data_IF_279125533077
#
_entry.id   IF_279125533077
#
_cell.length_a   1.000
_cell.length_b   1.000
_cell.length_c   1.000
_cell.angle_alpha   90.00
_cell.angle_beta   90.00
_cell.angle_gamma   90.00
#
_symmetry.space_group_name_H-M   'P 1'
#
loop_
_entity.id
_entity.type
_entity.pdbx_description
1 polymer ?
#
# COMPACT_ATOMS: atom_id res chain seq x y z
N UNK A 1 8.24 -16.77 -19.80
CA UNK A 1 8.27 -14.93 -20.09
C UNK A 1 6.71 -14.43 -20.37
N UNK A 2 5.89 -14.90 -20.67
CA UNK A 2 4.45 -14.30 -21.38
C UNK A 2 3.66 -14.42 -19.36
N UNK A 3 3.84 -15.36 -18.24
CA UNK A 3 3.63 -15.12 -17.34
C UNK A 3 3.67 -13.85 -15.63
N UNK A 4 5.41 -13.27 -16.02
CA UNK A 4 5.64 -12.60 -15.16
C UNK A 4 4.99 -11.19 -15.72
N UNK A 5 4.80 -10.81 -17.06
CA UNK A 5 3.62 -9.77 -17.23
C UNK A 5 2.09 -9.86 -16.80
N UNK A 6 1.77 -10.89 -16.62
CA UNK A 6 0.29 -11.24 -16.11
C UNK A 6 0.17 -10.82 -14.65
N UNK A 7 1.32 -10.88 -13.62
CA UNK A 7 0.99 -10.77 -12.47
C UNK A 7 1.12 -9.18 -12.16
N UNK A 8 1.67 -8.90 -12.80
CA UNK A 8 2.40 -7.30 -12.59
C UNK A 8 0.80 -6.02 -12.93
N UNK A 9 0.51 -7.13 -14.15
CA UNK A 9 -1.24 -6.58 -15.19
C UNK A 9 -2.06 -6.87 -13.61
N UNK A 10 -2.37 -7.56 -13.48
CA UNK A 10 -3.29 -8.23 -12.28
C UNK A 10 -3.12 -7.08 -11.11
N UNK A 11 -2.06 -7.39 -10.40
CA UNK A 11 -2.01 -5.99 -9.56
C UNK A 11 -2.24 -4.76 -9.99
N UNK A 12 -1.72 -4.49 -10.86
CA UNK A 12 -1.57 -2.91 -11.64
C UNK A 12 -3.02 -2.14 -11.91
N UNK A 13 -3.98 -3.39 -12.32
CA UNK A 13 -5.49 -3.19 -12.39
C UNK A 13 -6.05 -2.92 -11.26
N UNK A 14 -5.70 -4.57 -10.70
CA UNK A 14 -6.51 -4.03 -9.10
C UNK A 14 -5.87 -2.47 -8.17
N UNK A 15 -4.73 -2.39 -8.71
CA UNK A 15 -4.64 -1.08 -7.67
C UNK A 15 -5.44 -0.06 -7.93
N UNK A 16 -5.36 0.26 -9.32
CA UNK A 16 -6.25 1.38 -9.92
C UNK A 16 -8.04 1.18 -9.45
N UNK A 17 -8.51 0.09 -9.56
CA UNK A 17 -10.16 -0.24 -9.24
C UNK A 17 -9.84 -0.06 -7.69
N UNK A 18 -8.84 -0.26 -6.80
CA UNK A 18 -9.04 0.01 -5.54
C UNK A 18 -9.32 1.35 -5.03
N UNK A 19 -8.39 2.32 -6.01
CA UNK A 19 -8.07 3.46 -5.34
C UNK A 19 -10.01 3.80 -6.29
N UNK A 20 -10.59 3.44 -6.79
CA UNK A 20 -11.67 3.87 -7.23
C UNK A 20 -12.89 2.92 -6.19
N UNK A 21 -12.75 2.05 -5.48
CA UNK A 21 -13.40 1.82 -4.57
C UNK A 21 -13.15 2.82 -3.45
N UNK A 22 -11.92 2.96 -3.08
CA UNK A 22 -11.41 3.93 -1.62
C UNK A 22 -12.57 5.16 -1.96
N UNK A 23 -13.21 5.93 -3.08
CA UNK A 23 -13.99 6.73 -3.60
C UNK A 23 -15.26 6.84 -2.72
N UNK A 24 -15.96 5.08 -3.13
CA UNK A 24 -17.48 4.94 -3.25
C UNK A 24 -17.58 4.67 -1.75
N UNK A 25 -16.41 4.29 -0.47
CA UNK A 25 -16.31 3.83 0.92
C UNK A 25 -16.64 5.26 1.26
N UNK A 26 -15.91 6.07 0.99
CA UNK A 26 -15.91 7.70 1.56
C UNK A 26 -17.46 8.00 1.50
N UNK A 27 -17.86 7.74 0.13
CA UNK A 27 -19.16 8.39 0.05
C UNK A 27 -20.41 8.00 0.90
N UNK A 28 -20.03 6.81 1.25
CA UNK A 28 -21.06 5.78 2.39
C UNK A 28 -20.43 6.45 3.71
N UNK A 29 -19.31 6.34 4.02
CA UNK A 29 -18.77 7.08 5.63
C UNK A 29 -17.92 7.89 5.64
N UNK A 30 -17.85 8.81 4.95
CA UNK A 30 -17.26 10.31 4.88
C UNK A 30 -16.93 10.60 6.43
N UNK A 31 -18.16 10.63 7.43
CA UNK A 31 -17.40 11.08 8.52
C UNK A 31 -16.31 10.50 9.70
N UNK A 32 -16.35 9.17 9.24
CA UNK A 32 -15.47 8.22 9.91
C UNK A 32 -14.03 8.20 9.33
N UNK A 33 -13.38 8.43 8.41
CA UNK A 33 -12.23 8.40 7.75
C UNK A 33 -11.62 9.82 7.56
N UNK A 34 -12.02 10.58 8.47
CA UNK A 34 -11.34 11.82 8.86
C UNK A 34 -10.35 11.51 10.19
N UNK A 35 -9.45 12.52 9.77
CA UNK A 35 -8.14 12.48 10.93
C UNK A 35 -7.61 11.26 11.42
N UNK A 36 -8.05 10.04 10.93
CA UNK A 36 -7.53 8.62 11.26
C UNK A 36 -7.18 7.63 10.29
N UNK A 37 -7.82 7.72 9.43
CA UNK A 37 -7.35 6.67 7.74
C UNK A 37 -7.95 5.61 7.93
N UNK A 38 -8.19 5.07 7.11
CA UNK A 38 -8.55 3.05 7.14
C UNK A 38 -8.28 2.55 8.20
N UNK A 39 -8.58 1.68 8.79
CA UNK A 39 -8.10 0.37 9.41
C UNK A 39 -7.28 -0.60 8.67
N UNK A 40 -6.05 -0.50 9.05
CA UNK A 40 -5.57 -1.70 8.69
C UNK A 40 -5.84 -2.98 7.89
N UNK A 41 -6.92 -3.80 8.66
CA UNK A 41 -8.19 -4.29 8.06
C UNK A 41 -8.98 -4.47 7.68
N UNK A 42 -9.07 -2.88 7.42
CA UNK A 42 -10.07 -3.22 6.40
C UNK A 42 -9.63 -2.74 4.86
N UNK A 43 -8.88 -2.05 5.08
CA UNK A 43 -7.39 -1.55 3.82
C UNK A 43 -6.87 -3.10 3.29
N UNK A 44 -6.56 -3.74 3.86
CA UNK A 44 -5.86 -5.37 3.84
C UNK A 44 -6.82 -6.14 2.81
N UNK A 45 -7.94 -5.89 3.69
CA UNK A 45 -9.49 -6.88 3.07
C UNK A 45 -9.68 -6.46 2.01
N UNK A 46 -9.61 -5.16 1.80
CA UNK A 46 -10.81 -4.67 0.77
C UNK A 46 -9.68 -4.54 -0.24
N UNK A 47 -8.53 -4.56 -0.49
CA UNK A 47 -7.90 -4.71 -1.37
C UNK A 47 -7.41 -6.43 -2.02
N UNK A 48 -7.30 -7.19 -0.61
CA UNK A 48 -7.31 -8.50 -1.49
C UNK A 48 -8.15 -8.82 -1.89
N UNK A 49 -9.69 -8.43 -1.80
CA UNK A 49 -11.07 -8.84 -2.42
C UNK A 49 -10.85 -8.56 -3.77
N UNK A 50 -10.40 -7.26 -3.92
CA UNK A 50 -10.50 -6.88 -5.18
C UNK A 50 -9.01 -7.58 -6.14
N UNK A 51 -7.90 -8.14 -5.63
CA UNK A 51 -7.14 -9.11 -6.33
C UNK A 51 -8.34 -10.03 -6.73
N UNK A 52 -8.87 -10.46 -5.97
CA UNK A 52 -9.44 -12.41 -6.14
C UNK A 52 -10.40 -11.74 -7.00
N UNK A 53 -11.01 -10.75 -7.14
CA UNK A 53 -12.01 -10.00 -7.91
C UNK A 53 -11.45 -9.90 -9.88
N UNK A 54 -9.91 -9.58 -9.68
CA UNK A 54 -9.41 -9.54 -11.04
C UNK A 54 -9.14 -10.68 -11.40
N UNK A 55 -8.35 -12.30 -10.38
CA UNK A 55 -8.37 -12.99 -11.12
C UNK A 55 -9.55 -13.74 -11.73
N UNK A 56 -10.57 -13.56 -11.25
CA UNK A 56 -11.75 -14.40 -11.11
C UNK A 56 -12.49 -13.71 -12.67
N UNK A 57 -12.29 -12.26 -13.24
CA UNK A 57 -12.51 -11.58 -14.15
C UNK A 57 -11.43 -12.13 -15.47
N UNK A 58 -10.36 -13.11 -15.07
CA UNK A 58 -9.63 -13.60 -16.12
C UNK A 58 -9.95 -15.45 -16.26
N UNK A 59 -10.67 -15.60 -15.28
CA UNK A 59 -10.96 -17.59 -14.88
C UNK A 59 -9.88 -17.93 -14.33
N UNK A 60 -8.76 -17.24 -13.57
CA UNK A 60 -8.47 -18.14 -12.25
C UNK A 60 -8.60 -18.02 -11.23
N UNK A 61 -8.54 -19.16 -10.39
CA UNK A 61 -9.42 -19.57 -9.05
C UNK A 61 -7.84 -18.61 -8.08
N UNK A 62 -8.64 -18.31 -7.47
CA UNK A 62 -8.06 -17.36 -6.27
C UNK A 62 -8.75 -17.16 -4.98
N UNK A 63 -8.10 -17.58 -3.78
CA UNK A 63 -8.36 -17.45 -2.65
C UNK A 63 -7.47 -17.04 -1.39
N UNK A 64 -8.24 -16.03 -0.83
CA UNK A 64 -8.07 -15.07 0.27
C UNK A 64 -7.83 -16.08 1.89
N UNK A 65 -6.46 -15.56 1.79
CA UNK A 65 -5.83 -16.68 3.04
C UNK A 65 -5.52 -14.97 4.28
N UNK A 66 -6.43 -15.23 5.29
CA UNK A 66 -5.23 -14.55 6.42
C UNK A 66 -4.46 -15.23 7.28
N UNK A 67 -3.57 -14.66 7.15
CA UNK A 67 -2.36 -15.34 8.22
C UNK A 67 -2.86 -15.11 9.66
N UNK A 68 -3.30 -15.83 10.32
CA UNK A 68 -3.60 -16.15 11.70
C UNK A 68 -2.80 -16.72 12.36
N UNK A 69 -1.42 -15.87 13.35
CA UNK A 69 -0.87 -16.30 14.50
C UNK A 69 -0.58 -14.70 15.05
N UNK A 70 -1.22 -14.25 15.60
CA UNK A 70 -0.77 -12.96 16.40
C UNK A 70 -1.77 -12.42 17.63
N UNK A 71 -1.81 -13.58 18.52
CA UNK A 71 -2.24 -13.11 19.91
C UNK A 71 -0.64 -12.19 20.33
N UNK A 72 0.44 -12.06 19.87
CA UNK A 72 1.36 -11.39 19.86
C UNK A 72 1.45 -10.05 19.19
N UNK A 73 0.81 -9.63 17.76
CA UNK A 73 1.22 -8.99 17.24
C UNK A 73 0.14 -7.76 16.84
N UNK A 74 0.54 -6.08 16.43
CA UNK A 74 -0.63 -5.54 16.32
C UNK A 74 -0.95 -5.87 15.00
N UNK A 75 -0.43 -6.35 13.72
CA UNK A 75 -1.03 -6.18 12.54
C UNK A 75 -1.17 -7.43 11.73
N UNK A 76 -2.69 -7.22 10.85
CA UNK A 76 -3.07 -8.74 10.07
C UNK A 76 -1.84 -8.49 8.82
N UNK A 77 -1.18 -9.82 8.39
CA UNK A 77 -1.16 -10.01 7.66
C UNK A 77 -1.92 -11.03 6.39
N UNK A 78 -2.13 -10.47 4.93
CA UNK A 78 -3.10 -11.07 4.07
C UNK A 78 -2.53 -11.48 2.89
N UNK A 79 -2.96 -12.99 2.69
CA UNK A 79 -2.36 -13.44 1.13
C UNK A 79 -3.45 -13.89 0.63
N UNK A 80 -3.14 -13.33 -0.91
CA UNK A 80 -4.15 -13.88 -2.30
C UNK A 80 -3.19 -15.07 -3.07
N UNK A 81 -3.73 -16.63 -2.84
CA UNK A 81 -3.11 -17.21 -3.14
C UNK A 81 -3.98 -17.92 -4.33
N UNK A 82 -3.95 -18.23 -5.87
CA UNK A 82 -3.31 -18.38 -6.81
C UNK A 82 -2.87 -19.86 -7.40
N UNK A 83 -2.97 -20.69 -8.25
CA UNK A 83 -2.31 -22.20 -8.88
C UNK A 83 -0.98 -21.49 -9.18
N UNK A 84 -0.77 -20.25 -9.78
CA UNK A 84 1.10 -19.79 -10.10
C UNK A 84 1.82 -18.51 -9.39
N UNK A 85 0.26 -17.87 -8.72
CA UNK A 85 1.18 -16.99 -7.82
C UNK A 85 0.62 -17.03 -6.58
N UNK A 86 1.58 -15.89 -5.45
CA UNK A 86 1.08 -15.52 -4.24
C UNK A 86 1.40 -14.39 -4.00
N UNK A 87 0.18 -13.28 -3.74
CA UNK A 87 0.24 -11.98 -3.00
C UNK A 87 0.62 -11.91 -1.31
N UNK A 88 1.53 -11.48 -1.24
CA UNK A 88 1.72 -10.73 0.64
C UNK A 88 0.77 -9.25 0.72
N UNK A 89 0.05 -9.14 1.49
CA UNK A 89 -0.68 -7.69 1.44
C UNK A 89 -0.16 -7.32 2.96
N UNK A 90 1.11 -6.04 3.36
CA UNK A 90 1.31 -5.52 3.99
C UNK A 90 0.69 -4.32 4.38
N UNK A 91 -0.71 -4.09 5.33
CA UNK A 91 -1.77 -3.27 5.47
C UNK A 91 -1.33 -1.97 6.33
N UNK A 92 -0.71 -1.17 6.69
CA UNK A 92 -0.29 -0.14 7.69
C UNK A 92 -1.30 0.98 7.57
N UNK A 93 -1.41 1.91 8.31
CA UNK A 93 -1.95 2.93 8.71
C UNK A 93 -0.60 4.10 9.68
N UNK A 94 -0.37 4.97 8.25
CA UNK A 94 0.54 5.91 8.65
C UNK A 94 0.10 6.97 9.96
N UNK A 95 -1.02 7.11 10.83
CA UNK A 95 -1.62 8.35 11.52
C UNK A 95 -0.73 9.32 11.74
N UNK A 96 0.07 8.92 12.65
CA UNK A 96 1.62 10.00 13.03
C UNK A 96 2.55 10.08 12.22
N UNK A 97 2.70 9.31 11.02
CA UNK A 97 3.72 9.69 10.54
C UNK A 97 5.20 9.49 10.78
N UNK A 98 5.41 9.34 12.64
CA UNK A 98 6.57 9.76 12.19
C UNK A 98 7.66 8.56 12.40
N UNK A 99 8.93 9.05 12.89
CA UNK A 99 10.00 7.76 12.75
C UNK A 99 9.51 6.19 13.52
N UNK A 100 9.20 6.66 14.64
CA UNK A 100 8.58 5.57 15.25
C UNK A 100 7.33 4.81 14.19
N UNK A 101 6.52 5.48 14.43
CA UNK A 101 5.46 4.94 12.71
C UNK A 101 6.07 3.79 11.62
N UNK A 102 6.75 4.87 11.06
CA UNK A 102 7.39 4.46 9.70
C UNK A 102 8.74 2.99 10.00
N UNK A 103 9.19 2.96 11.28
CA UNK A 103 9.79 1.75 11.81
C UNK A 103 8.98 0.35 11.91
N UNK A 104 7.74 1.02 12.32
CA UNK A 104 6.59 -0.11 12.89
C UNK A 104 6.25 -0.63 11.41
N UNK A 105 6.18 0.09 10.44
CA UNK A 105 5.70 -0.45 9.18
C UNK A 105 7.44 -1.20 8.56
N UNK A 106 8.22 -1.01 8.32
CA UNK A 106 9.84 -1.98 7.77
C UNK A 106 9.56 -3.17 9.28
N UNK A 107 9.29 -3.07 9.87
CA UNK A 107 9.24 -4.04 11.37
C UNK A 107 8.41 -5.25 11.07
N UNK A 108 7.20 -4.93 10.29
CA UNK A 108 5.74 -5.51 10.33
C UNK A 108 6.25 -6.46 8.65
N UNK A 109 6.78 -5.34 7.63
CA UNK A 109 7.30 -6.13 6.50
C UNK A 109 8.32 -7.31 6.46
N UNK A 110 8.85 -6.62 7.57
CA UNK A 110 10.26 -7.79 7.79
C UNK A 110 9.90 -9.20 8.36
N UNK A 111 9.32 -9.05 9.14
CA UNK A 111 8.01 -10.49 10.32
C UNK A 111 7.20 -10.81 9.09
N UNK A 112 7.06 -10.31 8.26
CA UNK A 112 6.44 -10.86 7.31
C UNK A 112 6.88 -11.91 6.27
N UNK A 113 7.85 -11.37 6.10
CA UNK A 113 8.91 -12.31 5.27
C UNK A 113 10.13 -13.10 5.85
N UNK A 114 9.86 -13.09 6.65
CA UNK A 114 10.53 -14.14 7.89
C UNK A 114 9.41 -15.27 7.92
N UNK A 115 8.12 -15.49 7.34
CA UNK A 115 7.41 -15.97 7.16
C UNK A 115 6.89 -16.79 5.71
N UNK A 116 7.46 -16.37 4.37
CA UNK A 116 7.04 -16.90 3.56
C UNK A 116 7.31 -18.64 3.57
N UNK A 117 6.72 -18.61 2.58
CA UNK A 117 6.61 -20.06 2.09
C UNK A 117 7.39 -20.67 0.98
N UNK A 118 9.01 -20.97 1.56
CA UNK A 118 9.44 -20.61 0.98
C UNK A 118 9.82 -22.31 -0.18
N UNK A 119 8.72 -23.10 0.21
CA UNK A 119 8.96 -24.23 -0.43
C UNK A 119 8.10 -24.59 -1.71
N UNK A 120 7.09 -23.09 -2.10
CA UNK A 120 6.26 -23.27 -3.22
C UNK A 120 6.87 -22.53 -4.25
N UNK A 121 6.70 -22.88 -5.58
CA UNK A 121 7.39 -22.74 -7.01
C UNK A 121 6.87 -21.64 -7.24
N UNK A 122 5.65 -21.23 -7.20
CA UNK A 122 4.71 -19.92 -7.32
C UNK A 122 5.99 -18.53 -7.27
N UNK A 123 5.21 -17.62 -8.14
CA UNK A 123 5.76 -16.31 -8.52
C UNK A 123 4.94 -15.54 -7.36
N UNK A 124 6.35 -14.49 -6.59
CA UNK A 124 5.84 -13.78 -5.44
C UNK A 124 5.67 -12.92 -5.33
N UNK A 125 4.75 -12.06 -4.77
CA UNK A 125 4.66 -10.00 -4.86
C UNK A 125 4.32 -9.78 -3.46
N UNK A 126 4.84 -9.27 -2.46
CA UNK A 126 4.63 -8.42 -1.40
C UNK A 126 3.59 -7.06 -2.23
N UNK A 127 2.87 -6.70 -1.53
CA UNK A 127 2.02 -5.24 -1.54
C UNK A 127 2.14 -4.80 -0.21
N UNK A 128 2.90 -3.79 0.33
CA UNK A 128 2.82 -2.49 1.14
C UNK A 128 1.52 -1.87 0.43
N UNK A 129 0.71 -1.32 0.98
CA UNK A 129 -0.77 -0.73 1.03
C UNK A 129 -0.73 0.46 2.41
N UNK A 130 -0.95 1.27 2.23
CA UNK A 130 -0.87 2.29 3.36
C UNK A 130 -2.00 3.69 3.21
N UNK A 131 -2.72 3.96 3.93
CA UNK A 131 -3.06 5.86 4.18
C UNK A 131 -2.86 6.89 4.69
N UNK A 132 -3.20 7.84 4.55
CA UNK A 132 -2.47 9.15 5.51
C UNK A 132 -3.35 10.27 4.70
N UNK A 133 -3.80 11.06 5.93
CA UNK A 133 -3.82 12.54 5.57
C UNK A 133 -3.43 13.43 6.38
N UNK A 134 -2.61 14.37 5.15
CA UNK A 134 -1.47 15.00 5.40
C UNK A 134 -2.23 16.08 6.65
N UNK A 135 -0.86 16.19 7.81
CA UNK A 135 -1.52 17.22 8.42
C UNK A 135 -0.19 18.23 9.03
N UNK A 136 -0.37 19.53 9.47
CA UNK A 136 0.71 20.72 9.63
C UNK A 136 2.04 20.17 10.52
N UNK A 137 2.22 18.97 10.48
CA UNK A 137 3.49 18.20 11.14
C UNK A 137 4.26 18.22 9.64
N UNK A 138 5.75 18.20 10.40
CA UNK A 138 6.85 17.64 9.40
C UNK A 138 7.17 16.67 8.96
N UNK A 139 6.75 15.42 9.85
CA UNK A 139 6.49 14.10 9.94
C UNK A 139 5.51 14.23 8.44
N UNK A 140 4.41 14.39 8.88
CA UNK A 140 3.22 13.75 7.79
C UNK A 140 3.87 14.85 6.81
N UNK A 141 4.24 15.96 6.59
CA UNK A 141 4.53 16.48 4.95
C UNK A 141 5.75 15.40 4.39
N UNK A 142 6.30 14.77 4.91
CA UNK A 142 7.84 14.27 4.19
C UNK A 142 7.26 12.84 3.86
N UNK A 143 6.09 12.23 4.18
CA UNK A 143 5.18 10.71 3.99
C UNK A 143 5.70 10.65 2.19
N UNK A 144 5.75 12.37 1.14
CA UNK A 144 5.59 11.32 -0.06
C UNK A 144 6.84 11.18 -0.79
N UNK A 145 8.10 12.15 0.22
CA UNK A 145 9.52 12.07 -0.35
C UNK A 145 9.67 10.79 0.44
N UNK A 146 9.29 10.54 1.63
CA UNK A 146 9.81 8.97 2.33
C UNK A 146 9.53 7.94 1.20
N UNK A 147 8.06 8.01 0.68
CA UNK A 147 7.54 6.75 0.30
C UNK A 147 8.32 6.82 -1.16
N UNK A 148 8.08 7.72 -1.80
CA UNK A 148 8.74 8.13 -2.83
C UNK A 148 10.43 7.64 -3.00
N UNK A 149 11.33 7.80 -2.11
CA UNK A 149 12.02 8.58 -2.41
C UNK A 149 12.72 9.96 -3.09
N UNK A 150 11.81 10.41 -3.66
CA UNK A 150 11.85 12.01 -4.07
C UNK A 150 10.46 12.84 -3.86
N UNK A 151 10.22 14.06 -4.51
CA UNK A 151 9.26 14.61 -4.46
C UNK A 151 8.51 14.58 -5.40
N UNK A 152 7.10 14.32 -4.97
CA UNK A 152 5.98 14.35 -6.16
C UNK A 152 6.16 15.26 -7.36
N UNK A 153 6.30 15.16 -8.50
CA UNK A 153 6.50 16.08 -10.02
C UNK A 153 4.73 17.08 -9.46
N UNK A 154 3.88 16.64 -8.72
CA UNK A 154 3.15 17.20 -8.44
C UNK A 154 2.96 18.63 -7.59
N UNK A 155 4.18 18.82 -7.27
CA UNK A 155 4.34 19.52 -6.02
C UNK A 155 3.69 21.34 -6.42
N UNK A 156 3.33 21.72 -7.32
CA UNK A 156 2.59 23.08 -7.61
C UNK A 156 0.64 22.78 -6.62
N UNK A 157 0.56 21.73 -7.21
CA UNK A 157 -0.86 21.61 -6.92
C UNK A 157 -1.18 20.73 -5.26
N UNK A 158 -0.35 20.42 -4.63
CA UNK A 158 -0.09 20.16 -3.26
C UNK A 158 -0.27 21.78 -2.47
N UNK A 159 0.76 22.52 -3.45
CA UNK A 159 0.65 24.36 -2.98
C UNK A 159 -0.35 25.32 -3.19
N UNK A 160 -1.22 24.78 -4.20
CA UNK A 160 -2.45 25.42 -4.51
C UNK A 160 -3.41 24.99 -3.64
N UNK A 161 -3.29 23.69 -2.72
CA UNK A 161 -4.27 23.30 -1.53
C UNK A 161 -3.75 23.70 -0.34
N UNK A 162 -2.64 24.03 -0.01
CA UNK A 162 -1.50 25.14 0.88
C UNK A 162 -0.95 23.95 1.80
N UNK A 163 -0.61 23.05 1.08
CA UNK A 163 0.59 22.06 1.47
C UNK A 163 1.76 22.03 1.05
N UNK A 164 2.16 22.38 1.76
CA UNK A 164 3.54 22.58 1.64
C UNK A 164 4.62 21.22 1.96
N UNK A 165 5.16 20.63 1.42
CA UNK A 165 5.78 19.26 1.27
C UNK A 165 7.54 19.74 1.43
N UNK A 166 7.49 18.44 2.60
CA UNK A 166 9.18 18.63 3.36
C UNK A 166 9.99 17.64 2.67
N UNK A 167 11.12 17.54 2.60
CA UNK A 167 12.13 16.59 2.23
C UNK A 167 12.10 15.52 3.24
N UNK A 168 12.26 13.93 3.09
CA UNK A 168 12.83 13.21 4.16
C UNK A 168 13.96 12.87 3.87
N UNK A 169 14.67 12.51 4.70
CA UNK A 169 16.41 12.77 4.74
C UNK A 169 16.48 10.91 4.07
N UNK A 170 15.70 10.06 4.49
CA UNK A 170 15.79 8.59 3.59
C UNK A 170 14.22 8.72 3.28
N UNK A 171 14.25 6.98 2.22
CA UNK A 171 13.20 6.33 1.62
C UNK A 171 12.50 5.12 2.16
N UNK A 172 11.12 4.72 2.05
CA UNK A 172 10.83 3.49 2.33
C UNK A 172 11.93 2.58 1.78
N UNK A 173 11.80 2.59 0.83
CA UNK A 173 12.95 1.89 -0.35
C UNK A 173 14.65 1.57 0.54
N UNK A 174 15.13 2.66 1.22
CA UNK A 174 16.36 2.20 1.95
C UNK A 174 15.89 1.83 2.70
N UNK A 175 14.69 2.02 3.65
CA UNK A 175 14.70 1.48 5.32
C UNK A 175 14.29 -0.33 5.02
N UNK A 176 13.46 -0.72 3.85
CA UNK A 176 13.32 -1.70 3.21
C UNK A 176 14.48 -2.53 2.66
N UNK A 177 15.13 -2.12 1.92
CA UNK A 177 17.13 -2.63 1.61
C UNK A 177 17.52 -3.21 2.80
N UNK A 178 17.68 -2.03 3.71
CA UNK A 178 18.72 -1.83 4.98
C UNK A 178 18.31 -3.09 5.71
N UNK A 179 16.98 -2.84 6.26
CA UNK A 179 16.36 -3.53 7.19
C UNK A 179 15.86 -5.68 6.70
N UNK A 180 15.15 -5.87 5.45
CA UNK A 180 14.14 -6.76 4.69
C UNK A 180 14.86 -7.27 3.51
N UNK A 181 16.23 -6.52 3.46
CA UNK A 181 17.00 -7.10 1.97
C UNK A 181 15.95 -7.02 0.64
N UNK A 182 14.37 -5.81 0.88
CA UNK A 182 13.75 -5.60 -0.35
C UNK A 182 14.48 -5.12 -1.39
N UNK A 183 14.40 -5.01 -2.86
CA UNK A 183 15.38 -4.70 -3.79
C UNK A 183 13.74 -4.88 -5.13
N UNK A 184 14.31 -3.11 -5.80
CA UNK A 184 13.50 -3.52 -6.99
C UNK A 184 11.88 -3.05 -6.94
N UNK A 185 11.75 -2.50 -5.75
CA UNK A 185 10.20 -1.82 -5.60
C UNK A 185 9.79 -0.89 -5.72
N UNK A 186 8.16 -1.06 -6.53
CA UNK A 186 7.90 0.39 -7.15
C UNK A 186 6.52 0.69 -6.31
N UNK A 187 6.64 1.94 -6.44
CA UNK A 187 6.34 2.79 -5.10
C UNK A 187 5.21 3.66 -5.96
N UNK A 188 4.23 4.59 -5.88
CA UNK A 188 2.98 4.83 -5.50
C UNK A 188 2.39 5.76 -4.88
N UNK A 189 2.09 7.01 -5.47
CA UNK A 189 1.16 7.51 -4.77
C UNK A 189 -0.56 7.91 -5.61
N UNK A 190 -1.24 8.00 -5.22
CA UNK A 190 -2.46 8.20 -5.35
C UNK A 190 -3.76 9.04 -4.59
N UNK A 191 -4.20 9.73 -5.22
CA UNK A 191 -5.28 10.54 -4.54
C UNK A 191 -6.46 9.81 -4.90
N UNK A 192 -7.28 9.15 -4.04
CA UNK A 192 -8.53 8.98 -4.52
C UNK A 192 -9.66 9.57 -4.54
N UNK A 193 -10.01 10.41 -3.44
CA UNK A 193 -10.28 11.86 -3.18
C UNK A 193 -10.52 12.79 -4.58
N UNK A 194 -11.94 13.36 -4.73
CA UNK A 194 -11.48 14.58 -5.30
C UNK A 194 -12.80 15.49 -4.81
N UNK A 195 -12.35 16.70 -4.69
CA UNK A 195 -13.11 18.19 -4.82
C UNK A 195 -14.44 18.12 -5.08
N UNK A 196 -15.71 18.06 -4.76
CA UNK A 196 -17.43 17.98 -5.08
C UNK A 196 -17.35 19.38 -5.99
N UNK A 197 -16.38 20.55 -5.89
CA UNK A 197 -16.79 21.92 -6.59
C UNK A 197 -16.39 21.78 -7.59
N UNK A 198 -15.07 21.45 -8.20
CA UNK A 198 -14.40 21.66 -9.20
C UNK A 198 -13.73 20.07 -9.82
N UNK A 199 -13.69 19.40 -9.32
CA UNK A 199 -13.59 17.87 -9.30
C UNK A 199 -11.82 17.32 -9.49
N UNK A 200 -11.44 18.22 -9.22
CA UNK A 200 -9.84 18.36 -9.10
C UNK A 200 -9.35 16.86 -7.52
N UNK A 201 -8.34 16.36 -7.65
CA UNK A 201 -7.87 15.69 -6.48
C UNK A 201 -7.77 16.28 -5.33
N UNK A 202 -7.90 15.30 -4.48
CA UNK A 202 -7.95 15.97 -3.33
C UNK A 202 -6.20 15.61 -2.66
N UNK A 203 -4.98 16.39 -2.84
CA UNK A 203 -3.93 16.06 -2.36
C UNK A 203 -3.50 16.22 -1.12
N UNK A 204 -4.03 16.48 -0.23
CA UNK A 204 -4.23 16.26 1.03
C UNK A 204 -4.36 14.70 1.50
N UNK A 205 -5.11 14.06 1.01
CA UNK A 205 -5.17 12.61 0.91
C UNK A 205 -4.26 11.36 0.00
N UNK A 206 -3.94 10.63 1.07
CA UNK A 206 -2.93 9.64 0.16
C UNK A 206 -3.16 8.30 -0.06
N UNK A 207 -3.24 7.61 -0.69
CA UNK A 207 -3.61 6.54 -1.31
C UNK A 207 -1.95 5.63 -1.62
N UNK A 208 -1.10 4.99 -0.90
CA UNK A 208 -0.01 4.46 -0.83
C UNK A 208 0.59 3.03 -1.30
N UNK A 209 1.01 2.97 -2.23
CA UNK A 209 1.23 1.30 -2.57
C UNK A 209 2.77 0.90 -3.32
N UNK A 210 3.04 0.52 -2.79
CA UNK A 210 4.88 -0.14 -2.84
C UNK A 210 4.52 -2.15 -2.99
N UNK A 211 4.99 -1.97 -4.30
CA UNK A 211 5.18 -3.43 -5.00
C UNK A 211 6.03 -4.39 -4.97
N UNK A 212 6.64 -5.63 -4.52
CA UNK A 212 8.25 -5.94 -4.42
C UNK A 212 7.85 -7.23 -5.24
N UNK A 213 8.81 -7.73 -6.26
CA UNK A 213 9.21 -8.87 -6.20
C UNK A 213 9.77 -9.65 -5.12
N UNK A 214 9.12 -11.08 -4.52
CA UNK A 214 9.81 -11.92 -3.60
C UNK A 214 10.55 -13.14 -4.23
N UNK A 215 12.04 -13.01 -4.34
CA UNK A 215 12.31 -14.53 -5.04
C UNK A 215 12.48 -15.37 -4.03
N UNK A 216 12.49 -16.52 -4.82
CA UNK A 216 13.55 -18.06 -3.76
C UNK A 216 14.40 -17.90 -4.07
N UNK A 217 14.79 -17.35 -3.53
CA UNK A 217 16.53 -17.87 -3.14
C UNK A 217 16.78 -18.91 -2.52
#
# INVERSE_FOLDING_TARGET
MEWAFLLDEIISQSLRDFQSDCLRFCEQHYPTIHNRGMKESHLGKALSRRLIHSYENIDIPANFVQLEDASSLKQMVFRVDSPDHQIYIVAHNLISANVACRRGLVKDTCWMLDRLDVNDNKEKRLIIISDHWIDRSAASKSIPSWWLGHQPIHLPEFIAQGVKLVDSPNSLAVDLQADCRLHDGMHRIFHPFHRQRDGLPLFKYLLLSAVYPLSND
#
